data_IF_564828425025
#
_entry.id   IF_564828425025
#
_cell.length_a   1.000
_cell.length_b   1.000
_cell.length_c   1.000
_cell.angle_alpha   90.00
_cell.angle_beta   90.00
_cell.angle_gamma   90.00
#
_symmetry.space_group_name_H-M   'P 1'
#
loop_
_entity.id
_entity.type
_entity.pdbx_description
1 polymer ?
#
# COMPACT_ATOMS: atom_id res chain seq x y z
N UNK A 1 -19.47 2.48 -2.87
CA UNK A 1 -18.39 3.34 -2.27
C UNK A 1 -18.25 3.87 -3.68
N UNK A 2 -17.81 5.58 -3.45
CA UNK A 2 -17.53 6.43 -4.63
C UNK A 2 -16.15 6.01 -4.73
N UNK A 3 -15.59 5.77 -6.40
CA UNK A 3 -14.11 5.46 -6.54
C UNK A 3 -13.37 7.02 -6.00
N UNK A 4 -13.62 8.22 -6.05
CA UNK A 4 -12.58 9.33 -5.40
C UNK A 4 -12.77 8.99 -3.67
N UNK A 5 -13.77 8.06 -3.26
CA UNK A 5 -13.36 7.76 -1.76
C UNK A 5 -12.65 6.56 -1.19
N UNK A 6 -12.43 5.69 -2.47
CA UNK A 6 -11.54 4.69 -2.68
C UNK A 6 -10.09 4.89 -2.91
N UNK A 7 -9.99 6.05 -3.73
CA UNK A 7 -8.95 6.42 -3.84
C UNK A 7 -8.11 7.40 -2.90
N UNK A 8 -8.74 7.42 -2.20
CA UNK A 8 -8.78 8.66 -0.90
C UNK A 8 -8.28 7.75 0.30
N UNK A 9 -8.84 6.83 0.46
CA UNK A 9 -8.72 5.41 1.50
C UNK A 9 -7.75 5.23 1.24
N UNK A 10 -6.63 4.18 0.50
CA UNK A 10 -5.94 3.87 -0.53
C UNK A 10 -4.76 4.90 -0.29
N UNK A 11 -4.73 6.11 -0.56
CA UNK A 11 -3.62 7.15 0.01
C UNK A 11 -3.50 7.33 1.24
N UNK A 12 -4.54 7.66 2.30
CA UNK A 12 -4.37 6.96 4.00
C UNK A 12 -3.68 5.95 4.56
N UNK A 13 -4.58 5.12 4.26
CA UNK A 13 -3.85 3.92 4.29
C UNK A 13 -2.09 3.62 4.22
N UNK A 14 -1.59 3.99 3.01
CA UNK A 14 -0.18 4.21 2.00
C UNK A 14 0.61 5.09 3.02
N UNK A 15 0.30 6.24 3.35
CA UNK A 15 0.50 7.05 4.11
C UNK A 15 0.94 6.98 5.59
N UNK A 16 -0.21 6.40 6.00
CA UNK A 16 0.00 5.73 7.63
C UNK A 16 1.12 4.75 7.60
N UNK A 17 0.97 3.70 7.01
CA UNK A 17 2.22 2.92 6.71
C UNK A 17 3.59 3.30 6.47
N UNK A 18 3.75 4.29 5.74
CA UNK A 18 4.96 4.62 5.34
C UNK A 18 5.11 5.56 6.46
N UNK A 19 4.25 6.81 7.18
CA UNK A 19 4.70 6.85 8.78
C UNK A 19 5.48 6.20 9.81
N UNK A 20 4.45 4.81 10.05
CA UNK A 20 5.02 3.90 10.99
C UNK A 20 5.98 3.82 10.28
N UNK A 21 6.75 3.23 9.39
CA UNK A 21 7.96 3.09 8.59
C UNK A 21 8.94 3.84 9.55
N UNK A 22 8.45 5.38 9.14
CA UNK A 22 9.89 6.54 9.26
C UNK A 22 10.18 6.17 10.57
N UNK A 23 8.90 6.29 11.35
CA UNK A 23 9.15 6.77 13.02
C UNK A 23 10.10 5.71 13.60
N UNK A 24 9.88 4.36 13.06
CA UNK A 24 10.94 2.80 13.27
C UNK A 24 12.20 3.45 12.92
N UNK A 25 12.68 3.42 11.57
CA UNK A 25 13.54 3.71 10.59
C UNK A 25 14.61 4.66 10.69
N UNK A 26 14.00 5.62 10.54
CA UNK A 26 14.65 6.86 10.96
C UNK A 26 14.52 7.59 12.03
N UNK A 27 14.23 7.29 12.66
CA UNK A 27 13.65 7.65 14.45
C UNK A 27 13.10 9.09 14.17
N UNK A 28 12.59 9.92 13.30
CA UNK A 28 12.41 10.94 12.87
C UNK A 28 10.78 11.83 13.20
N UNK A 29 10.62 12.53 14.36
CA UNK A 29 9.76 12.94 15.29
C UNK A 29 8.32 13.34 13.54
N UNK A 30 9.05 13.45 12.59
CA UNK A 30 8.48 14.22 11.45
C UNK A 30 8.34 12.85 10.21
N UNK A 31 7.66 12.89 9.33
CA UNK A 31 8.24 12.24 8.01
C UNK A 31 9.38 12.92 7.13
N UNK A 32 10.47 12.23 6.89
CA UNK A 32 12.00 12.76 6.61
C UNK A 32 11.67 12.56 4.92
N UNK A 33 12.25 13.26 4.13
CA UNK A 33 12.42 13.41 2.77
C UNK A 33 11.72 12.48 2.21
N UNK A 34 13.24 11.27 2.39
CA UNK A 34 12.86 10.04 1.49
C UNK A 34 11.53 9.16 1.66
N UNK A 35 10.92 9.44 3.16
CA UNK A 35 9.79 8.73 3.24
C UNK A 35 8.72 9.72 2.42
N UNK A 36 8.53 10.71 2.78
CA UNK A 36 7.86 12.40 1.99
C UNK A 36 7.79 12.03 0.30
N UNK A 37 9.35 11.84 -0.23
CA UNK A 37 9.40 11.46 -1.83
C UNK A 37 8.55 9.72 -1.97
N UNK A 38 8.45 9.13 -1.38
CA UNK A 38 7.67 7.70 -1.53
C UNK A 38 6.61 7.78 -1.25
N UNK A 39 5.86 8.84 -0.48
CA UNK A 39 4.46 9.22 -0.13
C UNK A 39 3.80 9.93 -1.07
N UNK A 40 4.25 10.95 -1.75
CA UNK A 40 4.03 11.72 -2.92
C UNK A 40 3.87 11.25 -4.30
N UNK A 41 5.21 10.34 -4.67
CA UNK A 41 5.44 9.26 -5.48
C UNK A 41 3.55 8.19 -5.45
N UNK A 42 3.94 7.71 -4.18
CA UNK A 42 2.46 6.60 -3.79
C UNK A 42 1.34 7.29 -4.73
N UNK A 43 1.02 8.60 -3.98
CA UNK A 43 -0.44 9.48 -3.79
C UNK A 43 -0.63 9.52 -5.81
N UNK A 44 1.11 9.82 -6.46
CA UNK A 44 0.80 10.39 -7.61
C UNK A 44 0.11 9.12 -8.67
N UNK A 45 0.47 7.99 -8.42
CA UNK A 45 0.25 6.30 -8.75
C UNK A 45 -1.17 6.22 -8.26
N UNK A 46 -1.52 6.61 -7.33
CA UNK A 46 -3.11 6.32 -6.97
C UNK A 46 -4.38 6.69 -7.79
N UNK A 47 -3.61 7.96 -8.13
CA UNK A 47 -4.37 9.46 -8.65
C UNK A 47 -4.66 8.53 -9.92
N UNK A 48 -3.48 7.82 -10.84
CA UNK A 48 -3.41 7.89 -12.06
C UNK A 48 -4.27 6.35 -12.47
N UNK A 49 -4.32 5.72 -11.12
CA UNK A 49 -4.75 4.21 -11.48
C UNK A 49 -5.78 4.14 -12.34
N UNK A 50 -5.73 3.32 -13.62
CA UNK A 50 -6.85 2.85 -14.54
C UNK A 50 -7.82 1.62 -13.84
N UNK A 51 -7.26 0.93 -12.53
CA UNK A 51 -8.10 0.06 -12.27
C UNK A 51 -8.34 0.17 -10.64
N UNK A 52 -8.66 1.72 -10.21
CA UNK A 52 -9.08 1.84 -9.36
C UNK A 52 -10.54 1.17 -8.71
N UNK A 53 -11.23 0.89 -9.96
CA UNK A 53 -12.16 -0.08 -9.92
C UNK A 53 -12.78 -1.09 -8.98
N UNK A 54 -11.80 -1.96 -9.79
CA UNK A 54 -11.80 -3.21 -10.12
C UNK A 54 -10.77 -3.56 -8.83
N UNK A 55 -10.15 -3.08 -8.80
CA UNK A 55 -8.75 -3.73 -7.90
C UNK A 55 -9.54 -4.00 -6.43
N UNK A 56 -8.41 -4.66 -5.43
CA UNK A 56 -9.02 -4.58 -4.17
C UNK A 56 -7.52 -3.94 -3.54
N UNK A 57 -6.29 -4.36 -3.59
CA UNK A 57 -5.59 -3.42 -3.20
C UNK A 57 -4.06 -3.24 -4.00
N UNK A 58 -3.15 -1.92 -3.82
CA UNK A 58 -2.38 -2.45 -5.04
C UNK A 58 -0.84 -3.45 -5.07
N UNK A 59 -1.36 -3.99 -4.11
CA UNK A 59 -0.25 -5.49 -4.02
C UNK A 59 -0.48 -6.37 -4.93
N UNK A 60 -2.19 -6.12 -5.06
CA UNK A 60 -2.76 -7.40 -6.61
C UNK A 60 -2.87 -6.80 -7.90
N UNK A 61 -1.91 -5.47 -8.14
CA UNK A 61 -1.73 -4.86 -9.43
C UNK A 61 -1.56 -5.59 -10.51
N UNK A 62 -2.15 -5.79 -11.46
CA UNK A 62 -1.43 -6.69 -12.76
C UNK A 62 -0.54 -5.72 -13.78
N UNK A 63 -0.17 -4.53 -13.33
CA UNK A 63 0.83 -4.06 -13.57
C UNK A 63 1.62 -3.53 -13.28
N UNK A 64 2.90 -3.53 -13.79
CA UNK A 64 4.46 -2.98 -13.27
C UNK A 64 4.05 -0.99 -13.12
N UNK A 65 3.56 -1.04 -12.09
CA UNK A 65 3.43 0.46 -12.46
C UNK A 65 4.33 1.52 -11.15
N UNK A 66 5.27 0.99 -10.45
CA UNK A 66 6.09 1.32 -9.69
C UNK A 66 7.55 1.29 -10.50
N UNK A 67 7.84 2.06 -10.62
CA UNK A 67 9.67 2.28 -10.88
C UNK A 67 10.75 1.18 -10.02
N UNK A 68 11.70 -0.01 -10.06
CA UNK A 68 11.98 -0.52 -9.31
C UNK A 68 12.68 -0.49 -8.20
N UNK A 69 13.43 0.64 -7.69
CA UNK A 69 13.48 1.45 -6.69
C UNK A 69 12.84 1.81 -6.13
N UNK A 70 11.41 2.42 -6.20
CA UNK A 70 10.46 2.89 -5.36
C UNK A 70 9.25 1.75 -5.40
N UNK A 71 9.43 0.66 -6.16
CA UNK A 71 9.07 -0.74 -5.62
C UNK A 71 9.72 -1.47 -4.13
N UNK A 72 11.06 -1.44 -4.22
CA UNK A 72 11.68 -2.10 -3.40
C UNK A 72 11.67 -1.30 -1.86
N UNK A 73 11.22 -0.13 -1.89
CA UNK A 73 10.91 0.70 -0.65
C UNK A 73 9.23 0.25 -0.38
N UNK A 74 8.47 0.51 -1.07
CA UNK A 74 7.41 0.07 -1.03
C UNK A 74 7.44 -1.21 -0.12
N UNK A 75 7.76 -2.11 -0.74
CA UNK A 75 7.39 -3.06 -0.12
C UNK A 75 8.20 -3.39 0.67
N UNK A 76 9.18 -2.89 1.50
CA UNK A 76 9.74 -3.20 2.77
C UNK A 76 9.28 -2.33 3.50
N UNK A 77 8.40 -0.87 3.33
CA UNK A 77 7.14 -0.49 3.67
C UNK A 77 5.98 -1.42 4.55
N UNK A 78 5.72 -2.30 3.22
CA UNK A 78 4.27 -2.93 3.23
C UNK A 78 4.78 -4.16 4.44
N UNK A 79 5.96 -5.00 4.30
CA UNK A 79 6.53 -5.65 4.65
C UNK A 79 6.42 -5.66 6.61
N UNK A 80 6.86 -3.98 6.35
CA UNK A 80 6.66 -3.90 8.05
C UNK A 80 5.76 -3.53 8.72
N UNK A 81 5.35 -2.69 8.18
CA UNK A 81 3.96 -1.78 8.52
C UNK A 81 2.76 -2.86 8.09
N UNK A 82 2.66 -3.54 7.24
CA UNK A 82 1.53 -4.61 6.78
C UNK A 82 0.83 -5.19 8.12
N UNK A 83 1.50 -5.69 9.18
CA UNK A 83 1.32 -6.73 10.44
C UNK A 83 1.18 -5.74 11.53
N UNK A 84 1.74 -4.43 11.55
CA UNK A 84 1.05 -3.62 12.33
C UNK A 84 0.07 -2.35 12.53
N UNK A 85 -0.60 -2.64 10.70
CA UNK A 85 -1.56 -1.88 10.52
C UNK A 85 -2.70 -2.63 11.44
N UNK A 86 -2.69 -3.80 12.04
CA UNK A 86 -3.94 -4.68 12.45
C UNK A 86 -3.93 -4.07 13.81
N UNK A 87 -3.39 -3.29 14.58
CA UNK A 87 -3.23 -2.08 16.36
C UNK A 87 -4.11 -0.81 15.45
N UNK A 88 -3.80 -0.69 13.93
CA UNK A 88 -4.23 0.69 13.76
C UNK A 88 -5.74 0.86 13.10
N UNK A 89 -6.16 -0.45 12.02
CA UNK A 89 -7.20 -0.75 11.26
C UNK A 89 -7.47 -1.64 10.94
N UNK A 90 -7.89 -2.67 12.34
CA UNK A 90 -7.71 -4.01 12.02
C UNK A 90 -8.71 -4.94 11.02
N UNK A 91 -10.14 -4.34 11.01
CA UNK A 91 -10.89 -4.91 10.14
C UNK A 91 -10.20 -4.84 8.36
N UNK A 92 -9.36 -3.68 8.04
CA UNK A 92 -8.63 -3.51 7.15
C UNK A 92 -7.24 -4.31 6.58
N UNK A 93 -6.90 -4.16 8.03
CA UNK A 93 -5.38 -5.30 7.57
C UNK A 93 -6.01 -6.46 7.44
N UNK A 94 -7.22 -7.57 8.37
CA UNK A 94 -7.55 -8.62 8.01
C UNK A 94 -8.12 -8.80 6.13
N UNK A 95 -9.00 -7.74 6.00
CA UNK A 95 -9.26 -7.61 4.61
C UNK A 95 -8.34 -7.65 3.70
N UNK A 96 -7.14 -6.90 3.87
CA UNK A 96 -6.12 -7.13 3.23
C UNK A 96 -5.58 -8.35 3.05
N UNK A 97 -5.24 -9.18 3.95
CA UNK A 97 -4.51 -10.55 4.55
C UNK A 97 -5.05 -12.01 3.89
N UNK A 98 -6.60 -11.31 3.76
CA UNK A 98 -7.47 -12.58 3.21
C UNK A 98 -7.22 -12.33 1.38
N UNK A 99 -7.97 -11.41 1.02
CA UNK A 99 -7.88 -10.66 -0.52
C UNK A 99 -6.58 -11.22 -0.87
N UNK A 100 -5.12 -10.44 -0.18
CA UNK A 100 -4.45 -10.88 -0.91
C UNK A 100 -3.84 -12.65 -0.97
N UNK A 101 -4.23 -13.38 0.25
CA UNK A 101 -3.68 -14.60 0.13
C UNK A 101 -5.26 -15.51 -0.62
N UNK A 102 -6.22 -14.94 -1.58
CA UNK A 102 -7.05 -15.20 -2.34
C UNK A 102 -6.82 -15.15 -3.66
N UNK A 103 -6.33 -13.92 -3.70
CA UNK A 103 -5.66 -13.37 -5.02
C UNK A 103 -4.45 -14.24 -5.39
N UNK A 104 -3.98 -14.56 -4.55
CA UNK A 104 -2.15 -15.85 -4.33
C UNK A 104 -2.64 -17.12 -5.04
N UNK A 105 -4.05 -18.19 -3.92
CA UNK A 105 -4.25 -19.16 -4.72
C UNK A 105 -4.99 -19.29 -5.56
N UNK A 106 -5.62 -18.22 -6.66
CA UNK A 106 -6.64 -17.92 -7.18
C UNK A 106 -5.31 -17.93 -8.24
N UNK A 107 -3.65 -17.31 -8.17
CA UNK A 107 -2.84 -17.38 -9.41
C UNK A 107 -2.18 -18.96 -9.69
N UNK A 108 -2.26 -19.74 -8.49
CA UNK A 108 -1.85 -20.80 -8.38
C UNK A 108 -2.97 -21.95 -9.06
N UNK A 109 -4.47 -21.85 -8.42
CA UNK A 109 -5.09 -22.59 -9.41
C UNK A 109 -5.18 -22.39 -10.91
N UNK A 110 -5.01 -21.31 -11.52
CA UNK A 110 -4.93 -20.86 -12.97
C UNK A 110 -3.52 -21.54 -13.40
N UNK A 111 -2.59 -21.95 -13.30
CA UNK A 111 -1.41 -22.74 -13.61
C UNK A 111 -1.74 -24.14 -13.70
#
# INVERSE_FOLDING_TARGET
MNIETKRQKEKDTVALMIEIYCKKHHKSKHLCQECQQLKDYAFTRSDKCPFMETKTFCSNCKVHCYRPDMQQKIREVMAYSGPRMLFYHPVMAIKHVIETQKEKRRLENAK
#
